data_IF_923564404281
#
_entry.id   IF_923564404281
#
_cell.length_a   1.000
_cell.length_b   1.000
_cell.length_c   1.000
_cell.angle_alpha   90.00
_cell.angle_beta   90.00
_cell.angle_gamma   90.00
#
_symmetry.space_group_name_H-M   'P 1'
#
loop_
_entity.id
_entity.type
_entity.pdbx_description
1 polymer ?
#
# COMPACT_ATOMS: atom_id res chain seq x y z
N UNK A 1 -8.35 15.58 14.37
CA UNK A 1 -8.71 14.40 14.32
C UNK A 1 -8.11 13.86 15.78
N UNK A 2 -7.64 14.20 17.11
CA UNK A 2 -7.24 13.91 18.41
C UNK A 2 -5.84 13.79 18.33
N UNK A 3 -4.86 13.77 17.50
CA UNK A 3 -3.80 13.52 17.79
C UNK A 3 -2.74 14.31 18.35
N UNK A 4 -3.26 14.90 19.43
CA UNK A 4 -2.81 16.23 20.10
C UNK A 4 -1.42 15.65 21.34
N UNK A 5 -1.81 14.49 21.83
CA UNK A 5 -1.02 13.71 22.83
C UNK A 5 -0.75 12.17 22.73
N UNK A 6 0.22 11.83 23.46
CA UNK A 6 0.63 10.40 23.60
C UNK A 6 0.80 10.07 22.34
N UNK A 7 0.88 8.64 22.16
CA UNK A 7 1.52 7.79 20.68
C UNK A 7 0.73 8.31 19.50
N UNK A 8 -0.52 8.69 19.56
CA UNK A 8 -0.87 9.29 18.50
C UNK A 8 -0.59 10.16 18.32
N UNK A 9 0.17 11.62 18.61
CA UNK A 9 1.12 12.72 18.09
C UNK A 9 2.11 12.27 17.72
N UNK A 10 3.00 11.19 18.20
CA UNK A 10 4.00 10.48 17.02
C UNK A 10 3.88 9.40 16.10
N UNK A 11 3.22 8.78 16.46
CA UNK A 11 2.66 7.75 15.27
C UNK A 11 3.19 7.92 13.66
N UNK A 12 4.21 7.62 13.60
CA UNK A 12 4.23 8.10 11.21
C UNK A 12 3.37 7.46 10.69
N UNK A 13 2.41 6.93 10.65
CA UNK A 13 1.98 5.98 9.90
C UNK A 13 0.07 6.75 9.59
N UNK A 14 0.08 7.89 9.82
CA UNK A 14 -0.90 8.69 9.52
C UNK A 14 0.18 9.90 9.42
N UNK A 15 1.02 10.19 9.51
CA UNK A 15 1.87 11.71 9.06
C UNK A 15 2.23 11.71 8.07
N UNK A 16 2.26 12.54 6.98
CA UNK A 16 2.83 12.63 5.81
C UNK A 16 3.36 14.14 5.70
N UNK A 17 4.68 14.29 5.44
CA UNK A 17 5.34 14.96 5.14
C UNK A 17 4.31 16.52 4.12
N UNK A 18 4.51 17.73 4.07
CA UNK A 18 3.53 18.24 3.76
C UNK A 18 3.95 19.55 3.46
N UNK A 19 4.16 20.68 2.56
CA UNK A 19 4.62 22.09 2.53
C UNK A 19 3.81 22.84 3.48
N UNK A 20 4.46 23.75 4.11
CA UNK A 20 3.79 24.47 5.10
C UNK A 20 1.95 25.27 4.57
N UNK A 21 2.19 25.84 3.31
CA UNK A 21 0.57 26.34 2.69
C UNK A 21 0.09 25.64 2.35
N UNK A 22 -0.04 24.21 1.84
CA UNK A 22 -0.53 23.04 1.70
C UNK A 22 -1.25 22.55 3.36
N UNK A 23 -0.62 22.60 4.47
CA UNK A 23 -0.97 22.26 5.46
C UNK A 23 -1.90 23.21 6.08
N UNK A 24 -1.40 24.11 6.09
CA UNK A 24 -2.14 25.99 6.40
C UNK A 24 -3.50 25.72 5.74
N UNK A 25 -3.50 25.29 4.29
CA UNK A 25 -5.14 25.18 3.47
C UNK A 25 -5.62 24.26 3.92
N UNK A 26 -5.01 22.67 4.65
CA UNK A 26 -6.30 21.54 4.53
C UNK A 26 -6.22 22.06 6.17
N UNK A 27 -5.40 22.84 7.51
CA UNK A 27 -6.32 23.11 8.30
C UNK A 27 -6.51 21.56 8.69
N UNK A 28 -7.35 21.69 9.38
CA UNK A 28 -8.37 20.61 10.44
C UNK A 28 -9.92 20.44 9.87
N UNK A 29 -9.74 20.73 8.50
CA UNK A 29 -10.72 20.54 7.24
C UNK A 29 -10.91 19.37 7.01
N UNK A 30 -12.27 18.37 6.41
CA UNK A 30 -12.23 17.23 6.62
C UNK A 30 -12.08 16.81 5.29
N UNK A 31 -11.76 15.88 4.37
CA UNK A 31 -10.91 15.41 2.74
C UNK A 31 -12.32 15.46 2.44
N UNK A 32 -12.56 15.20 1.15
CA UNK A 32 -13.65 15.40 0.33
C UNK A 32 -13.19 15.55 -1.25
N UNK A 33 -14.11 14.97 -2.03
CA UNK A 33 -13.94 15.38 -2.86
C UNK A 33 -14.43 16.97 -3.96
N UNK A 34 -13.72 17.77 -4.29
CA UNK A 34 -14.56 19.27 -4.93
C UNK A 34 -14.48 19.29 -6.30
N UNK A 35 -15.47 19.96 -6.43
CA UNK A 35 -16.04 20.39 -7.70
C UNK A 35 -14.58 21.27 -8.27
N UNK A 36 -13.81 20.95 -9.54
CA UNK A 36 -12.76 22.11 -9.83
C UNK A 36 -13.53 23.20 -10.09
N UNK A 37 -14.64 23.28 -10.48
CA UNK A 37 -15.20 24.65 -10.86
C UNK A 37 -15.39 25.59 -9.61
N UNK A 38 -15.14 24.69 -8.06
CA UNK A 38 -15.52 25.79 -7.04
C UNK A 38 -14.32 25.63 -6.33
N UNK A 39 -12.96 25.31 -6.67
CA UNK A 39 -11.64 24.87 -5.96
C UNK A 39 -11.03 26.36 -6.08
N UNK A 40 -10.85 26.81 -4.71
CA UNK A 40 -10.22 28.39 -4.29
C UNK A 40 -8.42 28.35 -4.50
N UNK A 41 -8.00 27.36 -4.06
CA UNK A 41 -6.34 26.90 -4.64
C UNK A 41 -6.08 25.28 -5.06
N UNK A 42 -4.82 25.73 -6.05
CA UNK A 42 -4.75 24.46 -6.23
C UNK A 42 -3.32 24.60 -6.34
N UNK A 43 -2.55 22.93 -5.50
CA UNK A 43 -1.22 23.17 -4.77
C UNK A 43 -0.49 21.98 -5.56
N UNK A 44 0.74 22.47 -6.33
CA UNK A 44 1.72 20.85 -6.83
C UNK A 44 2.76 21.52 -6.91
N UNK A 45 3.42 21.05 -6.04
CA UNK A 45 5.35 20.94 -5.86
C UNK A 45 4.97 22.20 -5.14
N UNK A 46 6.05 23.55 -5.54
CA UNK A 46 6.25 24.63 -5.12
C UNK A 46 4.85 25.77 -5.76
N UNK A 47 4.20 25.64 -6.68
CA UNK A 47 3.00 26.08 -6.75
C UNK A 47 1.88 26.25 -6.05
N UNK A 48 1.43 27.17 -5.90
CA UNK A 48 -0.14 27.65 -5.63
C UNK A 48 -0.33 28.73 -6.72
N UNK A 49 -2.01 28.04 -7.05
CA UNK A 49 -2.82 28.77 -8.64
C UNK A 49 -4.43 28.79 -7.64
N UNK A 50 -4.64 30.54 -8.09
CA UNK A 50 -6.42 30.39 -7.98
C UNK A 50 -7.19 30.00 -8.97
N UNK A 51 -6.53 29.95 -10.30
CA UNK A 51 -7.24 29.86 -11.46
C UNK A 51 -6.74 27.66 -11.99
N UNK A 52 -8.26 27.24 -12.23
CA UNK A 52 -7.73 26.23 -12.44
C UNK A 52 -6.59 25.53 -13.62
N UNK A 53 -5.98 24.62 -12.75
CA UNK A 53 -4.75 24.46 -14.09
C UNK A 53 -5.00 24.10 -15.34
N UNK A 54 -4.38 24.35 -16.61
CA UNK A 54 -5.09 23.99 -17.91
C UNK A 54 -4.70 22.24 -18.66
N UNK A 55 -3.43 21.85 -17.82
CA UNK A 55 -3.01 20.07 -18.07
C UNK A 55 -2.85 19.83 -16.62
N UNK A 56 -2.70 18.97 -16.73
CA UNK A 56 -2.17 17.79 -15.24
C UNK A 56 -3.24 17.77 -13.72
N UNK A 57 -4.10 18.24 -14.29
CA UNK A 57 -4.94 18.64 -13.08
C UNK A 57 -5.00 17.25 -11.80
N UNK A 58 -4.69 16.08 -12.06
CA UNK A 58 -4.78 15.12 -11.12
C UNK A 58 -2.96 15.22 -10.25
N UNK A 59 -2.39 15.82 -10.78
CA UNK A 59 -1.17 16.11 -9.96
C UNK A 59 -1.46 17.39 -8.60
N UNK A 60 -2.21 18.03 -8.79
CA UNK A 60 -2.62 18.94 -7.61
C UNK A 60 -3.51 18.80 -6.22
N UNK A 61 -3.28 19.01 -5.41
CA UNK A 61 -4.12 19.15 -4.45
C UNK A 61 -5.28 20.23 -4.35
N UNK A 62 -5.96 20.44 -3.67
CA UNK A 62 -7.22 20.86 -4.30
C UNK A 62 -7.89 21.55 -2.74
N UNK A 63 -7.97 22.83 -2.08
CA UNK A 63 -9.05 23.40 -1.50
C UNK A 63 -10.04 24.76 -1.55
N UNK A 64 -11.37 24.73 -0.59
CA UNK A 64 -11.98 25.09 -0.75
C UNK A 64 -12.35 25.73 0.90
N UNK A 65 -13.03 26.69 0.89
CA UNK A 65 -13.29 26.79 2.46
C UNK A 65 -14.31 25.36 3.07
N UNK A 66 -13.52 24.93 4.20
CA UNK A 66 -13.95 23.21 4.89
C UNK A 66 -14.04 22.60 4.34
N UNK A 67 -13.07 22.01 2.90
CA UNK A 67 -12.72 20.88 2.39
C UNK A 67 -10.95 21.45 1.84
N UNK A 68 -10.20 20.08 1.85
CA UNK A 68 -9.09 19.73 1.15
C UNK A 68 -9.81 18.45 0.78
N UNK A 69 -8.69 18.70 -0.88
CA UNK A 69 -8.89 17.42 -1.60
C UNK A 69 -7.10 17.16 -1.91
N UNK A 70 -6.37 16.16 -1.58
CA UNK A 70 -5.10 15.78 -2.31
C UNK A 70 -5.20 15.20 -3.23
N UNK A 71 -3.97 15.47 -4.54
CA UNK A 71 -3.97 14.74 -5.56
C UNK A 71 -4.64 13.77 -5.89
N UNK A 72 -4.92 13.21 -6.87
CA UNK A 72 -4.86 11.44 -7.56
C UNK A 72 -4.41 10.54 -6.44
N UNK A 73 -3.20 10.48 -6.57
CA UNK A 73 -2.17 9.62 -6.48
C UNK A 73 -1.98 9.72 -5.00
N UNK A 74 -2.72 10.38 -3.98
CA UNK A 74 -2.59 10.52 -2.55
C UNK A 74 -3.58 10.18 -2.15
N UNK A 75 -4.88 10.24 -2.60
CA UNK A 75 -5.99 9.72 -2.00
C UNK A 75 -6.37 8.58 -1.48
N UNK A 76 -5.80 7.68 -1.73
CA UNK A 76 -5.65 6.12 -1.12
C UNK A 76 -4.80 6.33 0.16
N UNK A 77 -3.94 6.90 0.23
CA UNK A 77 -2.88 6.92 1.34
C UNK A 77 -3.28 7.59 2.37
N UNK A 78 -4.26 8.78 1.96
CA UNK A 78 -5.40 9.96 3.03
C UNK A 78 -6.21 8.71 3.75
N UNK A 79 -6.69 7.58 2.44
CA UNK A 79 -7.55 7.18 3.78
C UNK A 79 -7.31 6.10 4.29
N UNK A 80 -6.16 5.10 4.09
CA UNK A 80 -5.65 4.26 4.66
C UNK A 80 -5.28 4.63 5.69
N UNK A 81 -4.48 6.03 6.13
CA UNK A 81 -4.21 6.90 7.15
C UNK A 81 -5.03 7.02 8.46
N UNK A 82 -6.03 7.04 7.59
CA UNK A 82 -7.09 7.73 8.08
C UNK A 82 -7.79 7.17 9.19
N UNK A 83 -8.55 5.41 8.30
CA UNK A 83 -8.81 4.22 8.51
C UNK A 83 -8.32 3.63 9.74
N UNK A 84 -6.64 3.74 9.47
CA UNK A 84 -5.26 3.23 10.77
C UNK A 84 -5.57 4.27 12.13
N UNK A 85 -5.29 5.14 12.21
CA UNK A 85 -5.42 6.16 13.01
C UNK A 85 -7.12 6.24 13.62
N UNK A 86 -8.23 5.90 13.10
CA UNK A 86 -9.76 6.04 13.81
C UNK A 86 -9.30 4.80 14.72
N UNK A 87 -8.83 3.11 13.43
CA UNK A 87 -9.19 2.10 14.26
C UNK A 87 -8.21 1.90 15.44
N UNK A 88 -6.63 2.65 15.50
CA UNK A 88 -5.44 2.54 16.75
C UNK A 88 -6.14 3.62 18.09
N UNK A 89 -6.39 4.42 17.52
CA UNK A 89 -6.47 5.85 18.82
C UNK A 89 -8.13 6.05 18.43
N UNK A 90 -8.88 5.13 18.83
CA UNK A 90 -10.55 5.13 18.84
C UNK A 90 -11.37 6.57 19.67
N UNK A 91 -10.73 6.21 21.09
CA UNK A 91 -11.01 6.82 22.25
C UNK A 91 -10.48 8.49 22.32
N UNK A 92 -9.81 8.98 21.08
CA UNK A 92 -9.43 9.88 20.89
C UNK A 92 -10.11 10.78 19.70
N UNK A 93 -10.20 9.72 18.62
CA UNK A 93 -10.51 10.06 17.31
C UNK A 93 -12.02 10.92 17.60
N UNK A 94 -12.33 11.69 17.07
CA UNK A 94 -13.35 12.31 16.83
C UNK A 94 -14.21 11.80 15.48
N UNK A 95 -15.57 10.93 16.60
CA UNK A 95 -15.99 10.10 15.09
C UNK A 95 -17.01 10.57 14.22
N UNK A 96 -18.09 11.98 14.23
CA UNK A 96 -18.56 12.72 13.53
C UNK A 96 -17.82 13.12 12.64
N UNK A 97 -16.64 13.61 12.62
CA UNK A 97 -15.81 13.97 11.62
C UNK A 97 -14.97 12.74 10.69
N UNK A 98 -15.32 11.68 11.11
CA UNK A 98 -14.55 10.73 10.24
C UNK A 98 -15.81 9.92 10.13
N UNK A 99 -17.11 9.77 10.28
CA UNK A 99 -18.48 8.98 9.54
C UNK A 99 -18.49 10.52 8.43
N UNK A 100 -18.38 11.64 8.44
CA UNK A 100 -18.66 12.82 7.30
C UNK A 100 -17.94 12.40 6.17
N UNK A 101 -16.27 12.23 6.48
CA UNK A 101 -15.43 11.63 5.70
C UNK A 101 -15.65 10.10 4.86
N UNK A 102 -16.09 9.14 5.60
CA UNK A 102 -15.89 7.56 5.70
C UNK A 102 -16.26 7.05 4.25
N UNK A 103 -17.83 8.21 3.66
CA UNK A 103 -17.90 7.33 2.16
C UNK A 103 -16.88 7.91 1.02
N UNK A 104 -16.28 8.91 1.41
CA UNK A 104 -15.22 9.75 0.48
C UNK A 104 -13.97 8.66 1.01
N UNK A 105 -13.37 8.38 1.85
CA UNK A 105 -12.18 7.51 2.06
C UNK A 105 -12.75 6.27 1.72
N UNK A 106 -13.48 5.65 1.67
CA UNK A 106 -13.62 4.50 1.06
C UNK A 106 -13.57 4.19 -0.68
N UNK A 107 -14.34 5.25 -0.77
CA UNK A 107 -14.00 5.44 -2.62
C UNK A 107 -12.78 5.46 -2.94
N UNK A 108 -12.32 6.27 -2.15
CA UNK A 108 -10.57 6.66 -2.54
C UNK A 108 -9.34 5.46 -2.28
N UNK A 109 -9.64 4.85 -0.98
CA UNK A 109 -9.29 3.18 -1.38
C UNK A 109 -8.89 2.50 -2.40
N UNK A 110 -10.32 2.62 -2.60
CA UNK A 110 -10.50 1.83 -4.17
C UNK A 110 -9.99 2.01 -5.36
N UNK A 111 -9.82 3.49 -5.57
CA UNK A 111 -9.57 4.22 -6.70
C UNK A 111 -7.96 4.31 -6.97
N UNK A 112 -7.54 4.59 -5.62
CA UNK A 112 -5.96 4.65 -5.54
C UNK A 112 -5.43 3.27 -4.59
N UNK A 113 -4.88 2.72 -5.66
CA UNK A 113 -4.82 1.07 -4.69
C UNK A 113 -3.21 2.21 -4.26
N UNK A 114 -2.93 0.89 -3.12
CA UNK A 114 -1.48 0.77 -2.55
C UNK A 114 -0.40 0.41 -3.52
N UNK A 115 0.19 1.48 -3.61
CA UNK A 115 1.68 1.29 -4.35
C UNK A 115 2.67 0.70 -3.89
N UNK A 116 4.26 0.62 -4.72
CA UNK A 116 5.22 0.29 -4.04
C UNK A 116 6.12 1.38 -2.65
N UNK A 117 5.43 2.28 -3.29
CA UNK A 117 6.25 3.36 -2.20
C UNK A 117 5.50 3.63 -1.11
N UNK A 118 4.28 3.67 -1.09
CA UNK A 118 3.41 3.42 -0.06
C UNK A 118 4.03 2.33 1.13
N UNK A 119 3.58 1.20 0.72
CA UNK A 119 4.56 -0.74 0.98
C UNK A 119 5.68 0.01 1.33
N UNK A 120 6.66 0.40 0.95
CA UNK A 120 7.84 0.60 1.52
C UNK A 120 8.06 1.34 2.86
N UNK A 121 7.38 2.21 2.37
CA UNK A 121 6.94 3.54 3.74
C UNK A 121 6.38 2.25 5.37
N UNK A 122 5.58 2.04 4.98
CA UNK A 122 4.84 1.28 5.84
C UNK A 122 5.69 0.52 6.58
N UNK A 123 6.59 -0.46 5.96
CA UNK A 123 7.37 -1.63 6.21
C UNK A 123 9.01 -0.23 7.35
N UNK A 124 9.25 0.57 6.11
CA UNK A 124 10.29 1.79 6.91
C UNK A 124 10.04 2.15 8.21
N UNK A 125 8.65 2.35 8.62
CA UNK A 125 8.12 3.21 9.60
C UNK A 125 8.09 2.12 10.78
N UNK A 126 7.46 0.71 10.20
CA UNK A 126 7.40 -0.35 11.45
C UNK A 126 8.80 -0.64 12.11
N UNK A 127 9.76 -0.46 11.84
CA UNK A 127 11.23 -0.51 12.39
C UNK A 127 11.21 0.32 13.67
N UNK A 128 10.58 1.15 13.33
CA UNK A 128 10.62 2.41 14.68
C UNK A 128 9.34 2.45 15.47
N UNK A 129 8.10 1.69 15.04
CA UNK A 129 7.35 1.55 15.80
C UNK A 129 6.50 0.05 16.24
N UNK A 130 7.62 -0.72 17.01
CA UNK A 130 7.33 -2.44 17.34
C UNK A 130 7.09 -3.26 16.34
N UNK A 131 7.63 -2.86 15.15
CA UNK A 131 7.71 -4.07 13.68
C UNK A 131 6.07 -3.66 13.32
N UNK A 132 5.53 -2.93 13.39
CA UNK A 132 3.74 -3.27 13.38
C UNK A 132 3.95 -2.20 12.04
N UNK A 133 3.60 -2.69 11.22
CA UNK A 133 2.88 -1.85 9.37
C UNK A 133 1.35 -1.33 9.65
N UNK A 134 1.41 -0.10 9.61
CA UNK A 134 -0.29 -0.20 8.98
C UNK A 134 -0.77 -1.55 8.30
N UNK A 135 -1.90 -1.61 9.09
CA UNK A 135 -2.51 -2.97 8.52
C UNK A 135 -3.64 -2.61 7.26
N UNK A 136 -3.99 -1.40 7.26
CA UNK A 136 -4.52 -0.72 5.84
C UNK A 136 -3.87 -0.72 4.07
N UNK A 137 -2.71 -1.07 4.56
CA UNK A 137 -1.78 -0.93 3.62
C UNK A 137 -1.59 -2.80 3.21
N UNK A 138 -1.28 -3.30 4.08
CA UNK A 138 -1.07 -4.87 3.88
C UNK A 138 -2.10 -5.78 3.35
N UNK A 139 -3.71 -5.24 4.00
CA UNK A 139 -4.56 -5.95 3.45
C UNK A 139 -5.72 -4.79 2.82
N UNK A 140 -5.89 -4.36 1.99
CA UNK A 140 -6.68 -3.79 0.73
C UNK A 140 -8.70 -4.49 1.74
N UNK A 141 -8.40 -5.63 1.85
CA UNK A 141 -9.86 -6.26 2.09
C UNK A 141 -10.14 -5.73 3.53
N UNK A 142 -9.34 -5.41 4.60
CA UNK A 142 -9.64 -5.18 5.74
C UNK A 142 -10.79 -3.72 5.83
N UNK A 143 -10.27 -2.61 5.14
CA UNK A 143 -11.62 -1.30 4.86
C UNK A 143 -12.47 -2.13 4.88
N UNK A 144 -13.00 -2.93 4.10
CA UNK A 144 -14.40 -3.04 3.50
C UNK A 144 -15.28 -4.14 4.47
N UNK A 145 -13.66 -4.96 5.35
CA UNK A 145 -14.81 -5.73 6.27
C UNK A 145 -14.67 -4.79 7.78
N UNK A 146 -13.86 -3.79 7.50
CA UNK A 146 -13.74 -3.09 8.71
C UNK A 146 -15.34 -1.56 8.52
N UNK A 147 -15.31 -0.80 7.56
CA UNK A 147 -15.81 0.39 7.07
C UNK A 147 -16.34 0.59 6.08
N UNK A 148 -15.81 0.14 5.45
CA UNK A 148 -16.47 0.16 3.33
C UNK A 148 -17.56 -1.13 3.25
N UNK A 149 -18.49 -1.71 3.95
CA UNK A 149 -18.77 -2.92 3.87
C UNK A 149 -19.53 -3.31 2.28
N UNK A 150 -20.27 -1.70 1.95
CA UNK A 150 -20.75 -1.46 0.61
C UNK A 150 -19.81 -1.21 -0.72
N UNK A 151 -18.55 -1.05 -0.19
CA UNK A 151 -17.23 -0.82 -1.67
C UNK A 151 -17.52 -2.20 -2.42
N UNK A 152 -17.19 -2.33 -3.55
CA UNK A 152 -16.64 -3.05 -4.34
C UNK A 152 -15.34 -4.02 -3.46
N UNK A 153 -15.47 -4.92 -3.90
CA UNK A 153 -13.90 -6.57 -3.47
C UNK A 153 -13.22 -5.51 -3.84
N UNK A 154 -11.87 -4.82 -3.14
CA UNK A 154 -10.98 -4.26 -3.84
C UNK A 154 -10.11 -5.18 -4.32
N UNK A 155 -9.20 -4.85 -5.73
CA UNK A 155 -8.95 -5.83 -6.53
C UNK A 155 -6.99 -5.26 -5.60
N UNK A 156 -6.67 -6.18 -5.06
CA UNK A 156 -5.10 -6.51 -4.70
C UNK A 156 -4.40 -6.07 -5.35
N UNK A 157 -3.82 -4.76 -4.91
CA UNK A 157 -2.36 -5.35 -6.20
C UNK A 157 -1.70 -6.76 -6.20
N UNK A 158 -2.13 -7.39 -5.55
CA UNK A 158 -1.90 -9.10 -5.72
C UNK A 158 -2.63 -9.23 -7.17
N UNK A 159 -3.68 -8.47 -7.46
CA UNK A 159 -4.18 -8.91 -8.58
C UNK A 159 -3.16 -8.94 -9.68
N UNK A 160 -2.15 -8.03 -9.59
CA UNK A 160 -0.85 -8.90 -10.66
C UNK A 160 -0.63 -10.67 -10.11
N UNK A 161 -1.11 -11.40 -9.60
CA UNK A 161 -1.77 -12.54 -9.57
C UNK A 161 -2.49 -12.51 -10.57
N UNK A 162 -1.46 -13.22 -12.13
CA UNK A 162 -2.13 -13.31 -12.80
C UNK A 162 -2.84 -14.41 -12.89
N UNK A 163 -4.24 -14.35 -12.19
CA UNK A 163 -5.37 -15.61 -12.23
C UNK A 163 -5.15 -16.85 -12.78
N UNK A 164 -4.52 -16.58 -14.21
CA UNK A 164 -4.45 -17.07 -15.31
C UNK A 164 -3.05 -18.00 -15.69
N UNK A 165 -1.73 -17.66 -14.93
CA UNK A 165 -0.43 -18.02 -14.27
C UNK A 165 -0.07 -19.32 -13.50
N UNK A 166 -1.04 -20.31 -13.70
CA UNK A 166 -0.07 -21.45 -13.02
C UNK A 166 1.45 -21.55 -12.63
N UNK A 167 1.49 -20.91 -11.23
CA UNK A 167 2.74 -21.14 -10.59
C UNK A 167 2.78 -22.35 -9.46
N UNK A 168 3.56 -23.48 -9.98
CA UNK A 168 3.90 -24.47 -8.63
C UNK A 168 4.83 -24.25 -7.70
N UNK A 169 5.13 -24.54 -6.93
CA UNK A 169 6.30 -24.92 -5.95
C UNK A 169 6.18 -25.71 -5.41
N UNK A 170 7.30 -27.04 -5.82
CA UNK A 170 7.46 -28.82 -5.62
C UNK A 170 8.71 -28.55 -5.18
N UNK A 171 9.31 -29.51 -4.13
CA UNK A 171 8.26 -29.54 -3.09
C UNK A 171 8.01 -28.45 -1.99
N UNK A 172 7.08 -28.57 -1.48
CA UNK A 172 6.62 -27.26 -0.55
C UNK A 172 5.93 -28.03 0.73
N UNK A 173 6.28 -28.35 1.86
CA UNK A 173 8.10 -28.31 2.57
C UNK A 173 8.99 -28.99 1.31
N UNK A 174 10.01 -27.71 1.62
CA UNK A 174 11.02 -28.43 1.13
C UNK A 174 12.59 -28.47 1.77
N UNK A 175 13.40 -29.47 1.35
CA UNK A 175 14.43 -29.63 2.65
C UNK A 175 16.00 -29.36 1.64
N UNK A 176 16.36 -29.73 0.63
CA UNK A 176 17.62 -29.04 -0.08
C UNK A 176 17.51 -28.28 -1.08
N UNK A 177 15.79 -28.54 -2.01
CA UNK A 177 15.78 -28.01 -2.86
C UNK A 177 14.26 -27.53 -3.16
N UNK A 178 14.08 -26.70 -3.87
CA UNK A 178 12.57 -26.75 -4.79
C UNK A 178 12.39 -26.08 -6.02
N UNK A 179 11.33 -26.71 -6.96
CA UNK A 179 11.29 -25.92 -8.16
C UNK A 179 9.69 -25.00 -7.85
N UNK A 180 10.23 -24.18 -9.27
CA UNK A 180 9.35 -23.21 -9.65
C UNK A 180 8.74 -23.86 -10.77
N UNK A 181 7.48 -24.35 -11.06
CA UNK A 181 7.11 -24.86 -12.42
C UNK A 181 6.14 -23.57 -12.92
N UNK A 182 5.91 -23.30 -14.06
CA UNK A 182 5.63 -22.05 -14.54
C UNK A 182 5.12 -22.55 -15.91
N UNK A 183 3.54 -21.90 -16.21
CA UNK A 183 3.40 -22.39 -17.39
C UNK A 183 4.28 -21.76 -18.54
N UNK A 184 4.28 -21.93 -19.90
CA UNK A 184 4.71 -21.71 -21.24
C UNK A 184 5.47 -19.85 -21.17
N UNK A 185 3.80 -19.01 -21.12
CA UNK A 185 3.88 -17.81 -20.89
C UNK A 185 4.56 -16.76 -19.72
N UNK A 186 5.52 -17.40 -18.40
CA UNK A 186 5.60 -16.70 -17.63
C UNK A 186 7.06 -17.40 -17.53
N UNK A 187 8.17 -16.45 -18.11
CA UNK A 187 9.46 -16.37 -18.10
C UNK A 187 10.69 -15.93 -16.84
N UNK A 188 10.67 -16.88 -15.74
CA UNK A 188 11.32 -16.17 -14.88
C UNK A 188 12.79 -15.33 -14.90
N UNK A 189 12.80 -14.05 -14.93
CA UNK A 189 13.88 -13.12 -14.96
C UNK A 189 14.61 -13.23 -13.14
N UNK A 190 13.90 -13.21 -11.84
CA UNK A 190 14.66 -13.75 -10.33
C UNK A 190 13.53 -14.23 -9.36
N UNK A 191 14.35 -14.50 -8.69
CA UNK A 191 13.88 -15.25 -7.42
C UNK A 191 14.14 -14.62 -6.30
N UNK A 192 13.14 -14.41 -5.11
CA UNK A 192 14.04 -13.36 -4.36
C UNK A 192 13.06 -13.95 -2.76
N UNK A 193 13.93 -14.41 -1.70
CA UNK A 193 12.87 -15.18 -0.38
C UNK A 193 13.24 -14.24 0.80
N UNK A 194 12.28 -13.77 1.75
CA UNK A 194 12.14 -12.91 2.47
C UNK A 194 11.85 -13.99 3.98
N UNK A 195 12.74 -14.04 4.85
CA UNK A 195 11.94 -14.50 6.06
C UNK A 195 11.11 -13.19 6.87
N UNK A 196 10.32 -13.84 8.39
CA UNK A 196 10.03 -13.77 9.10
C UNK A 196 10.53 -12.00 10.00
N UNK A 197 12.33 -11.85 9.53
CA UNK A 197 12.87 -10.49 9.66
C UNK A 197 12.96 -9.69 8.87
N UNK A 198 12.07 -9.80 7.85
CA UNK A 198 12.06 -8.89 7.00
C UNK A 198 13.55 -8.97 5.61
N UNK A 199 14.44 -9.78 5.90
CA UNK A 199 15.55 -9.59 5.25
C UNK A 199 15.55 -10.71 3.91
N UNK A 200 15.77 -9.96 2.88
CA UNK A 200 15.45 -10.63 1.79
C UNK A 200 17.02 -11.64 0.92
N UNK A 201 16.83 -12.13 0.36
CA UNK A 201 17.50 -13.01 -0.07
C UNK A 201 17.52 -12.98 -1.38
N UNK A 202 18.10 -13.09 -2.44
CA UNK A 202 18.25 -13.42 -4.02
C UNK A 202 18.65 -14.72 -4.07
N UNK A 203 17.64 -15.53 -4.85
CA UNK A 203 17.90 -16.52 -5.23
C UNK A 203 19.11 -17.43 -6.38
N UNK A 204 19.49 -18.12 -6.60
CA UNK A 204 20.26 -18.92 -7.90
C UNK A 204 19.18 -19.67 -8.57
N UNK A 205 18.96 -20.26 -9.75
CA UNK A 205 17.98 -20.95 -10.50
C UNK A 205 18.81 -21.38 -11.61
N UNK A 206 18.74 -22.74 -12.17
CA UNK A 206 19.20 -23.36 -13.05
C UNK A 206 17.50 -23.47 -14.01
N UNK A 207 17.53 -23.20 -15.14
CA UNK A 207 16.40 -23.29 -15.74
C UNK A 207 16.51 -24.83 -16.65
N UNK A 208 15.54 -25.43 -16.65
CA UNK A 208 14.89 -26.12 -17.50
C UNK A 208 13.19 -26.17 -18.21
N UNK A 209 13.40 -25.83 -19.29
CA UNK A 209 11.69 -25.74 -19.95
C UNK A 209 11.14 -24.73 -19.37
N UNK A 210 10.24 -25.38 -18.42
CA UNK A 210 9.06 -24.42 -17.49
C UNK A 210 9.48 -24.94 -16.49
N UNK A 211 10.57 -25.08 -15.57
CA UNK A 211 11.09 -25.23 -14.43
C UNK A 211 12.58 -24.65 -13.99
N UNK A 212 12.44 -24.14 -12.90
CA UNK A 212 13.50 -23.51 -12.60
C UNK A 212 13.63 -24.28 -10.79
N UNK A 213 15.07 -24.34 -10.97
CA UNK A 213 15.41 -25.70 -9.33
C UNK A 213 16.33 -24.48 -8.93
N UNK A 214 15.73 -24.23 -7.72
CA UNK A 214 16.41 -23.50 -6.89
C UNK A 214 17.10 -24.80 -5.46
N UNK A 215 18.61 -24.77 -5.32
CA UNK A 215 18.81 -25.15 -4.09
C UNK A 215 19.23 -24.03 -2.98
N UNK A 216 18.83 -24.61 -1.65
CA UNK A 216 18.58 -24.00 -0.50
C UNK A 216 19.66 -23.98 0.44
N UNK A 217 21.33 -23.96 -0.27
CA UNK A 217 22.13 -24.25 0.61
C UNK A 217 22.29 -22.37 1.46
N UNK A 218 22.61 -22.70 2.58
CA UNK A 218 22.83 -21.55 3.85
C UNK A 218 21.53 -21.00 3.52
N UNK A 219 20.36 -21.24 3.60
CA UNK A 219 18.78 -21.10 4.26
C UNK A 219 18.39 -21.80 5.51
N UNK A 220 18.16 -21.23 6.64
CA UNK A 220 17.79 -21.77 7.32
C UNK A 220 16.24 -22.40 7.35
N UNK A 221 15.88 -23.23 8.04
CA UNK A 221 14.38 -24.12 8.16
C UNK A 221 13.35 -23.34 8.74
N UNK A 222 12.69 -22.66 8.20
CA UNK A 222 11.58 -21.88 8.31
C UNK A 222 10.62 -21.31 7.40
N UNK A 223 9.65 -20.15 7.46
CA UNK A 223 8.59 -19.74 7.10
C UNK A 223 9.13 -18.62 5.94
N UNK A 224 9.09 -18.73 5.11
CA UNK A 224 9.67 -17.88 3.72
C UNK A 224 8.09 -17.23 2.91
N UNK A 225 8.49 -16.00 2.43
CA UNK A 225 7.51 -15.58 1.20
C UNK A 225 8.59 -15.68 -0.25
N UNK A 226 8.26 -16.37 -1.12
CA UNK A 226 9.19 -16.04 -2.25
C UNK A 226 8.26 -15.36 -3.31
N UNK A 227 9.03 -14.70 -3.71
CA UNK A 227 9.09 -13.39 -4.87
C UNK A 227 9.51 -14.17 -5.83
N UNK A 228 8.62 -13.84 -6.92
CA UNK A 228 8.99 -14.42 -8.21
C UNK A 228 8.71 -13.54 -9.50
N UNK A 229 9.87 -13.04 -9.81
CA UNK A 229 9.35 -11.80 -10.62
C UNK A 229 9.91 -12.31 -12.26
N UNK A 230 9.17 -11.98 -13.60
CA UNK A 230 9.49 -12.22 -14.78
C UNK A 230 9.79 -11.34 -15.54
N UNK A 231 10.16 -11.40 -16.79
CA UNK A 231 10.91 -10.47 -17.40
C UNK A 231 10.26 -9.45 -17.70
N UNK A 232 8.87 -9.52 -18.13
CA UNK A 232 7.93 -8.43 -18.25
C UNK A 232 8.09 -7.15 -17.13
N UNK A 233 8.75 -7.87 -15.77
CA UNK A 233 8.60 -7.28 -14.86
C UNK A 233 7.41 -7.66 -13.56
N UNK A 234 6.67 -7.99 -13.56
CA UNK A 234 5.53 -8.88 -12.75
C UNK A 234 5.86 -9.72 -11.93
N UNK A 235 5.55 -9.82 -10.79
CA UNK A 235 5.62 -10.91 -10.19
C UNK A 235 4.45 -11.53 -9.04
N UNK A 236 5.18 -12.80 -9.09
CA UNK A 236 3.98 -13.78 -7.73
C UNK A 236 4.40 -13.93 -6.25
N UNK A 237 4.11 -13.45 -5.23
CA UNK A 237 4.33 -13.80 -4.22
C UNK A 237 3.59 -15.50 -3.97
N UNK A 238 5.05 -16.19 -3.36
CA UNK A 238 4.41 -17.68 -2.75
C UNK A 238 4.78 -18.11 -1.44
N UNK A 239 4.03 -18.64 -0.65
CA UNK A 239 4.56 -19.80 0.88
C UNK A 239 5.43 -20.44 0.53
N UNK A 240 6.74 -20.36 0.96
CA UNK A 240 7.61 -21.38 0.87
C UNK A 240 8.11 -21.93 2.23
N UNK A 241 8.25 -23.05 2.77
CA UNK A 241 7.99 -23.84 4.12
C UNK A 241 9.84 -24.38 3.84
N UNK A 242 10.74 -24.30 4.33
CA UNK A 242 12.07 -24.96 4.13
C UNK A 242 12.13 -25.94 5.80
N UNK A 243 12.73 -27.08 5.70
CA UNK A 243 12.46 -27.64 6.95
C UNK A 243 13.76 -28.45 6.86
#
# INVERSE_FOLDING_TARGET
>A
MGAETGNARSDMHHLYPSRAAVNEARWNYPYSEIDDTKTKHWFYKSTDLILKPGKEINEYSESIDGFFEPREDHKGNVARAIFYFFTMYELQSNKSFFEGMKKTLCDWHLQDPVDSLEWARTYAIAKYQENKANPFVLDCSLTRRTYCPQSAVCKTTESYFLDDISVQLFPNPSQDFFEVITDQSFDIMSLQISGMEGISKSLNFEKYENRYQVRLNDISPGLYLLRITSQDGKFILKKLIIR
#
